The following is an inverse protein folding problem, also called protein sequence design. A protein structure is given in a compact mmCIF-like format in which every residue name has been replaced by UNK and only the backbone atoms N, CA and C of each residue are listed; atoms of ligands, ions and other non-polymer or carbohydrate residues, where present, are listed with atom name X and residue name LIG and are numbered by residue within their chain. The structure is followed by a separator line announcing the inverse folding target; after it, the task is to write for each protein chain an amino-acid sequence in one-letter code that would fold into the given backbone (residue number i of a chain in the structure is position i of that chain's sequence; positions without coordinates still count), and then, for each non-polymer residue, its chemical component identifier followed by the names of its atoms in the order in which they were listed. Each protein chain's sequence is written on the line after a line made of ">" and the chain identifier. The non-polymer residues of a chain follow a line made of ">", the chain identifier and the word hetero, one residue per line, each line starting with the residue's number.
data_IF_821650854785
#
_entry.id   IF_821650854785
#
_cell.length_a   1.000
_cell.length_b   1.000
_cell.length_c   1.000
_cell.angle_alpha   90.00
_cell.angle_beta   90.00
_cell.angle_gamma   90.00
#
_symmetry.space_group_name_H-M   'P 1'
#
loop_
_entity.id
_entity.type
_entity.pdbx_description
1 polymer ?
#
# COMPACT_ATOMS: atom_id res chain seq x y z
N UNK A 1 0.05 -7.61 9.94
CA UNK A 1 1.19 -6.73 9.62
C UNK A 1 1.03 -5.64 10.81
N UNK A 2 2.32 -5.73 11.19
CA UNK A 2 2.29 -4.73 13.01
C UNK A 2 2.55 -3.24 12.80
N UNK A 3 2.61 -2.58 14.15
CA UNK A 3 3.28 -1.49 13.84
C UNK A 3 4.87 -1.24 13.95
N UNK A 4 5.83 -2.33 13.82
CA UNK A 4 7.14 -2.25 13.82
C UNK A 4 7.43 -2.14 11.93
N UNK A 5 6.58 -3.07 11.64
CA UNK A 5 7.02 -2.87 9.90
C UNK A 5 6.86 -1.70 9.08
N UNK A 6 5.65 -1.09 9.70
CA UNK A 6 5.99 0.70 9.38
C UNK A 6 6.80 1.30 9.66
N UNK A 7 7.62 1.34 10.98
CA UNK A 7 8.27 1.50 11.59
C UNK A 7 9.50 1.70 10.98
N UNK A 8 9.92 0.69 10.81
CA UNK A 8 11.33 -0.05 9.61
C UNK A 8 11.29 0.90 8.02
N UNK A 9 9.95 0.43 7.76
CA UNK A 9 9.87 0.94 6.58
C UNK A 9 10.26 2.99 6.63
N UNK A 10 9.32 3.49 7.66
CA UNK A 10 9.22 4.66 7.54
C UNK A 10 10.81 5.54 8.10
N UNK A 11 11.37 4.62 8.39
CA UNK A 11 12.84 5.02 8.96
C UNK A 11 14.10 4.86 7.38
N UNK A 12 13.34 4.43 6.74
CA UNK A 12 14.36 4.42 5.26
C UNK A 12 14.57 6.10 4.99
N UNK A 13 15.73 6.47 4.87
CA UNK A 13 15.96 8.34 4.08
C UNK A 13 15.58 8.40 2.93
N UNK A 14 16.38 6.90 1.78
CA UNK A 14 16.31 6.96 0.47
C UNK A 14 16.24 5.53 0.20
N UNK A 15 14.28 5.00 0.14
CA UNK A 15 14.37 3.56 -0.27
C UNK A 15 14.26 3.31 -1.55
N UNK A 16 15.01 1.76 -2.42
CA UNK A 16 14.39 2.33 -3.47
C UNK A 16 12.85 2.18 -4.42
N UNK A 17 13.09 2.11 -5.44
CA UNK A 17 11.66 2.44 -6.05
C UNK A 17 10.67 1.56 -5.70
N UNK A 18 11.26 0.51 -5.90
CA UNK A 18 9.90 -0.71 -5.57
C UNK A 18 9.67 -0.58 -3.97
N UNK A 19 10.12 -0.22 -3.33
CA UNK A 19 9.73 -0.34 -2.13
C UNK A 19 8.48 1.33 -1.98
N UNK A 20 9.02 2.54 -2.37
CA UNK A 20 8.13 3.90 -2.66
C UNK A 20 6.95 3.17 -3.69
N UNK A 21 7.11 2.60 -4.43
CA UNK A 21 5.82 1.97 -5.19
C UNK A 21 5.07 1.38 -4.32
N UNK A 22 5.41 0.18 -3.75
CA UNK A 22 4.70 -0.57 -2.84
C UNK A 22 3.71 0.01 -1.57
N UNK A 23 4.79 1.18 -1.14
CA UNK A 23 4.25 1.81 0.06
C UNK A 23 3.00 2.95 -0.75
N UNK A 24 3.52 3.30 -1.77
CA UNK A 24 2.14 4.38 -2.37
C UNK A 24 1.32 3.69 -2.52
N UNK A 25 1.01 2.26 -3.14
CA UNK A 25 -0.08 1.65 -3.48
C UNK A 25 -1.01 1.20 -2.49
N UNK A 26 -0.18 0.95 -1.39
CA UNK A 26 -0.70 0.12 0.04
C UNK A 26 -1.42 1.33 0.85
N UNK A 27 -0.75 2.92 0.58
CA UNK A 27 -1.55 4.36 1.45
C UNK A 27 -2.46 4.50 0.52
N UNK A 28 -2.54 4.46 -0.81
CA UNK A 28 -3.09 4.35 -1.37
C UNK A 28 -4.63 3.94 -1.61
N UNK A 29 -4.91 2.78 -1.29
CA UNK A 29 -5.76 1.88 -0.90
C UNK A 29 -6.45 2.50 0.63
N UNK A 30 -5.38 2.69 1.48
CA UNK A 30 -6.00 2.28 3.12
C UNK A 30 -6.40 4.20 3.37
N UNK A 31 -6.18 5.23 2.50
CA UNK A 31 -6.98 6.43 2.72
C UNK A 31 -7.64 6.63 1.32
N UNK A 32 -7.65 6.07 0.09
CA UNK A 32 -8.12 6.22 -0.94
C UNK A 32 -7.92 8.04 -1.45
N UNK A 33 -7.09 8.15 -1.09
CA UNK A 33 -6.51 9.54 -1.20
C UNK A 33 -4.87 9.54 -2.36
N UNK A 34 -5.13 10.37 -3.57
CA UNK A 34 -3.92 11.14 -4.68
C UNK A 34 -2.65 11.54 -3.71
N UNK A 35 -3.01 12.15 -2.44
CA UNK A 35 -2.27 13.10 -2.11
C UNK A 35 -0.61 12.36 -1.53
N UNK A 36 -0.09 11.12 -2.10
CA UNK A 36 0.84 10.24 -1.90
C UNK A 36 1.76 10.12 -2.89
N UNK A 37 2.10 11.59 -3.23
CA UNK A 37 2.84 12.32 -4.56
C UNK A 37 4.45 11.27 -4.60
N UNK A 38 4.97 11.70 -2.83
CA UNK A 38 6.28 11.21 -3.10
C UNK A 38 7.03 10.76 -1.43
N UNK A 39 7.93 10.31 -1.70
CA UNK A 39 7.91 9.28 -0.11
C UNK A 39 8.44 9.64 1.23
N UNK A 40 8.24 11.58 1.00
CA UNK A 40 7.94 12.62 2.32
C UNK A 40 6.48 12.26 2.70
N UNK A 41 5.68 12.20 1.63
CA UNK A 41 4.30 11.92 1.65
C UNK A 41 3.81 10.44 2.23
N UNK A 42 4.38 9.50 1.51
CA UNK A 42 4.57 8.42 2.36
C UNK A 42 4.79 7.92 3.85
N UNK A 43 5.95 8.87 4.24
CA UNK A 43 6.50 8.80 5.74
C UNK A 43 5.38 9.27 6.80
N UNK A 44 5.06 10.49 6.45
CA UNK A 44 3.96 11.49 6.82
C UNK A 44 2.75 10.16 6.94
N UNK A 45 2.07 9.71 5.94
CA UNK A 45 1.24 8.77 6.39
C UNK A 45 1.13 7.86 6.88
N UNK A 46 2.69 7.13 7.18
CA UNK A 46 2.98 6.08 8.00
C UNK A 46 3.38 6.47 9.51
N UNK A 47 3.76 8.02 9.59
CA UNK A 47 3.35 8.30 10.91
C UNK A 47 2.06 8.34 11.86
N UNK A 48 0.78 8.19 10.64
CA UNK A 48 -0.36 8.74 11.30
C UNK A 48 -0.55 7.65 12.67
N UNK A 49 -1.24 7.88 13.35
CA UNK A 49 -1.57 6.93 14.69
C UNK A 49 -2.89 5.79 14.19
N UNK A 50 -3.40 6.47 13.40
CA UNK A 50 -4.96 5.46 13.05
C UNK A 50 -4.27 4.74 11.58
N UNK A 51 -3.44 4.60 11.25
CA UNK A 51 -2.84 4.08 9.74
C UNK A 51 -3.49 2.47 9.93
N UNK A 52 -3.23 1.78 11.35
CA UNK A 52 -3.25 0.48 12.16
C UNK A 52 -4.38 -0.14 11.94
N UNK A 53 -5.40 0.92 12.32
CA UNK A 53 -7.38 1.56 12.36
C UNK A 53 -7.44 1.18 10.89
N UNK A 54 -7.36 2.03 9.83
CA UNK A 54 -7.31 2.17 8.52
C UNK A 54 -7.46 1.19 7.61
N UNK A 55 -6.17 0.53 7.77
CA UNK A 55 -5.94 -1.16 7.39
C UNK A 55 -6.66 -1.99 7.73
N UNK A 56 -6.56 -2.19 9.09
CA UNK A 56 -7.80 -3.51 9.71
C UNK A 56 -9.14 -3.28 9.46
N UNK A 57 -9.66 -1.60 9.14
CA UNK A 57 -10.74 -1.59 8.84
C UNK A 57 -11.29 -1.78 6.94
N UNK A 58 -10.33 -1.53 6.28
CA UNK A 58 -10.25 -1.33 4.71
C UNK A 58 -11.27 -2.24 4.32
N UNK A 59 -12.30 -1.84 4.22
CA UNK A 59 -13.42 -3.05 3.09
C UNK A 59 -13.27 -2.51 2.12
N UNK A 60 -13.33 -3.79 1.06
CA UNK A 60 -13.02 -3.75 -0.54
C UNK A 60 -13.97 -3.27 -1.21
N UNK A 61 -15.46 -3.16 -0.63
CA UNK A 61 -16.44 -3.09 -1.18
C UNK A 61 -16.75 -1.21 -1.62
N UNK A 62 -16.18 -0.63 -0.01
CA UNK A 62 -16.13 0.80 -0.53
C UNK A 62 -14.69 1.63 -1.13
N UNK A 63 -14.34 0.72 -1.14
CA UNK A 63 -12.91 0.73 -2.78
C UNK A 63 -13.46 1.02 -3.89
N UNK A 64 -13.28 1.62 -4.45
CA UNK A 64 -13.03 1.79 -6.22
C UNK A 64 -12.19 0.96 -6.55
N UNK A 65 -12.68 1.10 -7.80
CA UNK A 65 -11.87 -0.09 -8.86
C UNK A 65 -10.90 0.59 -9.31
N UNK A 66 -11.09 2.20 -9.84
CA UNK A 66 -10.08 3.28 -9.79
C UNK A 66 -9.08 3.24 -9.41
N UNK A 67 -9.20 3.41 -7.82
CA UNK A 67 -8.00 3.32 -7.21
C UNK A 67 -7.59 1.89 -6.82
N UNK A 68 -8.65 1.08 -7.05
CA UNK A 68 -7.46 -0.68 -6.75
C UNK A 68 -6.69 -0.87 -7.97
N UNK A 69 -6.96 0.15 -9.40
CA UNK A 69 -6.11 0.05 -10.75
C UNK A 69 -4.85 0.63 -10.55
N UNK A 70 -4.74 2.20 -9.85
CA UNK A 70 -4.12 2.49 -10.01
C UNK A 70 -2.71 2.53 -8.72
N UNK A 71 -3.60 1.40 -7.76
CA UNK A 71 -2.41 0.61 -6.79
C UNK A 71 -1.98 -0.31 -7.12
N UNK A 72 -2.57 -1.41 -8.26
CA UNK A 72 -2.30 -2.48 -9.01
C UNK A 72 -0.88 -1.46 -9.76
N UNK A 73 -1.13 -0.61 -10.74
CA UNK A 73 -0.23 -0.54 -11.71
C UNK A 73 0.88 0.04 -11.31
N UNK A 74 0.99 0.48 -10.01
CA UNK A 74 2.23 0.70 -9.23
C UNK A 74 3.35 -0.59 -8.80
N UNK A 75 2.68 -1.79 -8.81
CA UNK A 75 2.77 -3.07 -8.27
C UNK A 75 3.24 -3.74 -9.01
N UNK A 76 2.49 -4.27 -10.60
CA UNK A 76 1.89 -4.38 -11.13
C UNK A 76 3.71 -5.38 -12.20
N UNK A 77 4.55 -4.82 -12.19
CA UNK A 77 5.94 -5.31 -12.61
C UNK A 77 6.73 -6.08 -11.00
N UNK A 78 6.22 -5.99 -10.17
CA UNK A 78 6.97 -6.28 -9.12
C UNK A 78 6.27 -7.56 -8.68
N UNK A 79 7.32 -8.87 -7.90
CA UNK A 79 6.36 -9.80 -7.12
C UNK A 79 6.85 -9.81 -5.87
N UNK A 80 5.70 -10.77 -4.98
CA UNK A 80 6.55 -10.35 -3.81
C UNK A 80 8.35 -11.29 -3.62
N UNK A 81 8.61 -11.94 -4.32
CA UNK A 81 9.75 -12.64 -3.88
C UNK A 81 10.60 -11.39 -4.52
N UNK A 82 10.59 -10.43 -5.85
CA UNK A 82 11.27 -9.30 -6.18
C UNK A 82 11.14 -8.67 -4.75
N UNK A 83 10.27 -7.86 -4.32
CA UNK A 83 10.09 -7.16 -3.38
C UNK A 83 10.70 -7.51 -2.13
N UNK A 84 10.73 -8.44 -1.90
CA UNK A 84 11.44 -9.56 -0.22
C UNK A 84 12.80 -9.32 -0.81
N UNK A 85 13.74 -9.19 -1.72
CA UNK A 85 15.04 -8.99 -1.98
C UNK A 85 15.51 -8.12 -1.51
N UNK A 86 14.22 -6.22 -1.54
CA UNK A 86 14.81 -5.45 -0.96
C UNK A 86 14.17 -4.95 0.74
N UNK A 87 13.40 -5.56 0.43
CA UNK A 87 12.34 -5.44 2.61
C UNK A 87 11.56 -6.93 2.43
N UNK A 88 11.34 -7.49 4.01
CA UNK A 88 11.16 -8.32 4.46
C UNK A 88 10.24 -7.42 4.49
N UNK A 89 9.67 -6.56 5.46
CA UNK A 89 8.72 -5.67 5.58
C UNK A 89 7.87 -5.32 4.59
N UNK A 90 8.59 -4.52 3.18
CA UNK A 90 7.87 -4.35 2.34
C UNK A 90 7.22 -5.34 1.59
N UNK A 91 7.62 -6.54 1.65
CA UNK A 91 7.22 -8.01 0.81
C UNK A 91 5.77 -8.40 1.55
N UNK A 92 5.64 -8.13 3.30
CA UNK A 92 4.43 -8.02 3.62
C UNK A 92 3.75 -7.03 3.32
N UNK A 93 4.06 -6.01 3.35
CA UNK A 93 2.93 -4.92 2.56
C UNK A 93 2.30 -4.98 1.44
N UNK A 94 3.23 -5.47 0.20
CA UNK A 94 2.90 -5.63 -1.16
C UNK A 94 1.92 -6.89 -1.12
N UNK A 95 2.07 -8.03 -0.10
CA UNK A 95 1.15 -9.13 -0.18
C UNK A 95 -0.18 -8.83 0.30
N UNK A 96 -0.27 -8.19 1.60
CA UNK A 96 -1.62 -7.54 1.75
C UNK A 96 -2.19 -6.33 0.47
N UNK A 97 -1.51 -5.56 -0.02
CA UNK A 97 -1.76 -4.77 -1.38
C UNK A 97 -2.61 -5.42 -2.10
N UNK A 98 -1.48 -6.19 -2.63
CA UNK A 98 -2.10 -7.43 -3.71
C UNK A 98 -3.34 -7.97 -3.48
N UNK A 99 -3.52 -8.39 -2.16
CA UNK A 99 -4.76 -9.21 -1.94
C UNK A 99 -5.89 -7.99 -1.44
N UNK A 100 -6.05 -7.22 -1.18
CA UNK A 100 -7.07 -6.14 -1.60
C UNK A 100 -7.21 -5.48 -2.67
N UNK A 101 -6.55 -5.18 -3.40
CA UNK A 101 -6.24 -4.81 -5.34
C UNK A 101 -7.82 -5.86 -5.66
N UNK A 102 -7.14 -7.48 -5.42
CA UNK A 102 -7.98 -9.04 -6.12
C UNK A 102 -9.17 -8.65 -5.97
N UNK A 103 -9.52 -8.72 -3.94
CA UNK A 103 -10.91 -8.63 -3.51
C UNK A 103 -11.87 -7.55 -3.68
N UNK A 104 -11.18 -6.16 -4.45
CA UNK A 104 -11.59 -5.18 -5.11
C UNK A 104 -12.08 -5.27 -6.34
N UNK A 105 -11.56 -5.62 -7.16
CA UNK A 105 -11.49 -6.24 -8.44
C UNK A 105 -12.52 -7.75 -8.67
N UNK A 106 -12.41 -8.96 -7.17
CA UNK A 106 -13.74 -9.25 -7.81
C UNK A 106 -14.94 -9.17 -7.20
N UNK A 107 -14.83 -8.38 -5.93
CA UNK A 107 -16.25 -7.62 -5.67
C UNK A 107 -16.88 -6.52 -6.48
N UNK A 108 -16.39 -6.24 -7.50
CA UNK A 108 -16.82 -5.29 -8.48
C UNK A 108 -16.79 -4.03 -7.78
N UNK A 109 -16.27 -3.62 -6.89
CA UNK A 109 -15.84 -2.12 -6.13
C UNK A 109 -16.95 -1.69 -5.84
N UNK A 110 -16.65 -0.28 -5.64
CA UNK A 110 -17.57 0.71 -5.47
C UNK A 110 -17.58 0.94 -7.31
N UNK A 111 -18.55 1.33 -7.90
CA UNK A 111 -18.73 1.76 -9.35
C UNK A 111 -18.37 3.76 -8.93
N UNK A 112 -17.16 4.05 -9.47
CA UNK A 112 -17.45 5.06 -9.67
C UNK A 112 -18.38 6.49 -10.09
#
# INVERSE_FOLDING_TARGET
>A
MDKKTFASLKCLGSPSKVIVDVMKAFLLLVYQSEDVKDWKSCQKKMADPNLMTKMEHFDPLYCTESIAQKADDLIAKETVDTVRNYSLDAGQVYKWTKSMIDQVKSSGGLTA
#
